data_IF_692550012580
#
_entry.id   IF_692550012580
#
_cell.length_a   1.000
_cell.length_b   1.000
_cell.length_c   1.000
_cell.angle_alpha   90.00
_cell.angle_beta   90.00
_cell.angle_gamma   90.00
#
_symmetry.space_group_name_H-M   'P 1'
#
loop_
_entity.id
_entity.type
_entity.pdbx_description
1 polymer ?
#
# COMPACT_ATOMS: atom_id res chain seq x y z
N UNK A 1 19.00 -28.77 0.79
CA UNK A 1 19.97 -27.56 1.13
C UNK A 1 19.25 -26.90 1.71
N UNK A 2 19.67 -26.11 2.85
CA UNK A 2 19.02 -25.21 3.59
C UNK A 2 19.37 -23.91 2.63
N UNK A 3 18.68 -22.90 1.46
CA UNK A 3 18.77 -21.76 0.84
C UNK A 3 18.73 -21.05 2.35
N UNK A 4 19.95 -20.24 2.53
CA UNK A 4 20.44 -19.01 3.45
C UNK A 4 19.64 -17.27 2.69
N UNK A 5 18.68 -17.48 3.51
CA UNK A 5 18.23 -15.77 2.57
C UNK A 5 18.70 -14.39 3.05
N UNK A 6 20.05 -14.20 2.09
CA UNK A 6 20.98 -13.34 2.29
C UNK A 6 20.96 -12.79 1.30
N UNK A 7 19.83 -12.23 0.12
CA UNK A 7 19.82 -11.48 -0.67
C UNK A 7 20.79 -11.96 -1.78
N UNK A 8 20.95 -13.27 -1.99
CA UNK A 8 22.20 -13.58 -2.91
C UNK A 8 21.20 -14.15 -4.08
N UNK A 9 21.42 -13.69 -5.23
CA UNK A 9 20.83 -13.99 -6.50
C UNK A 9 20.84 -15.94 -6.80
N UNK A 10 20.09 -16.48 -6.59
CA UNK A 10 20.40 -18.06 -7.12
C UNK A 10 19.30 -18.54 -8.39
N UNK A 11 20.02 -19.80 -8.96
CA UNK A 11 18.70 -19.99 -10.31
C UNK A 11 18.10 -21.71 -10.20
N UNK A 12 16.99 -22.11 -10.96
CA UNK A 12 16.57 -23.45 -10.78
C UNK A 12 16.60 -23.56 -12.38
N UNK A 13 17.51 -24.27 -12.51
CA UNK A 13 18.08 -25.33 -13.94
C UNK A 13 16.80 -26.20 -13.94
N UNK A 14 15.82 -26.25 -14.97
CA UNK A 14 14.95 -27.06 -15.31
C UNK A 14 15.66 -27.76 -16.76
N UNK A 15 15.64 -29.12 -16.72
CA UNK A 15 16.18 -29.66 -17.89
C UNK A 15 15.46 -29.39 -19.02
N UNK A 16 15.31 -28.72 -20.05
CA UNK A 16 14.43 -28.77 -21.19
C UNK A 16 13.93 -27.03 -21.21
N UNK A 17 14.42 -26.38 -20.00
CA UNK A 17 13.57 -25.17 -20.47
C UNK A 17 14.89 -23.89 -19.98
N UNK A 18 14.95 -22.72 -19.60
CA UNK A 18 15.75 -21.42 -19.29
C UNK A 18 16.25 -21.72 -17.74
N UNK A 19 17.04 -21.37 -17.34
CA UNK A 19 17.26 -20.64 -16.30
C UNK A 19 16.43 -19.99 -15.53
N UNK A 20 15.89 -20.05 -14.55
CA UNK A 20 15.16 -19.31 -13.45
C UNK A 20 15.79 -18.55 -12.48
N UNK A 21 16.14 -17.48 -12.80
CA UNK A 21 16.50 -16.34 -11.99
C UNK A 21 16.20 -15.73 -11.32
N UNK A 22 16.88 -16.42 -9.52
CA UNK A 22 15.58 -15.87 -8.27
C UNK A 22 16.65 -14.59 -7.40
N UNK A 23 16.14 -13.46 -7.09
CA UNK A 23 16.57 -12.74 -6.30
C UNK A 23 15.69 -12.53 -4.84
N UNK A 24 16.25 -13.24 -3.94
CA UNK A 24 15.45 -13.11 -2.47
C UNK A 24 15.57 -12.12 -1.70
N UNK A 25 15.08 -11.17 -1.02
CA UNK A 25 15.16 -10.20 -0.06
C UNK A 25 15.82 -10.95 0.91
N UNK A 26 16.78 -9.94 1.50
CA UNK A 26 17.64 -10.37 3.00
C UNK A 26 16.63 -10.79 3.61
N UNK A 27 15.61 -9.98 3.75
CA UNK A 27 14.64 -11.21 5.08
C UNK A 27 13.61 -11.81 4.71
N UNK A 28 13.66 -12.63 4.83
CA UNK A 28 12.38 -13.78 4.78
C UNK A 28 10.79 -13.17 5.35
N UNK A 29 10.99 -12.62 6.20
CA UNK A 29 9.82 -11.92 7.12
C UNK A 29 8.97 -11.35 6.18
N UNK A 30 9.84 -10.51 5.36
CA UNK A 30 9.11 -9.51 4.03
C UNK A 30 8.70 -9.98 2.92
N UNK A 31 8.89 -11.34 3.22
CA UNK A 31 8.12 -11.88 1.97
C UNK A 31 6.29 -12.34 2.15
N UNK A 32 5.50 -12.08 1.66
CA UNK A 32 4.39 -12.35 1.96
C UNK A 32 4.08 -14.02 2.05
N UNK A 33 3.68 -14.42 2.89
CA UNK A 33 3.44 -15.88 3.42
C UNK A 33 2.70 -16.24 2.51
N UNK A 34 1.79 -16.42 1.74
CA UNK A 34 1.64 -17.37 0.39
C UNK A 34 2.44 -17.23 -0.52
N UNK A 35 3.41 -16.47 -0.44
CA UNK A 35 5.01 -16.31 -1.81
C UNK A 35 5.78 -17.40 -0.95
N UNK A 36 5.87 -17.04 0.43
CA UNK A 36 6.78 -17.29 1.07
C UNK A 36 6.62 -19.19 1.31
N UNK A 37 5.31 -19.81 1.12
CA UNK A 37 4.82 -21.06 1.31
C UNK A 37 5.17 -21.45 -0.20
N UNK A 38 4.66 -21.13 -1.15
CA UNK A 38 5.27 -21.38 -2.66
C UNK A 38 6.65 -21.34 -2.92
N UNK A 39 7.34 -20.90 -2.87
CA UNK A 39 8.41 -21.03 -2.38
C UNK A 39 9.28 -22.12 -1.52
N UNK A 40 8.82 -22.26 -0.47
CA UNK A 40 9.09 -23.61 0.16
C UNK A 40 8.76 -24.86 -0.63
N UNK A 41 7.99 -24.66 -1.29
CA UNK A 41 7.52 -26.02 -2.08
C UNK A 41 8.32 -26.77 -3.76
N UNK A 42 9.03 -24.92 -3.98
CA UNK A 42 9.76 -25.40 -5.17
C UNK A 42 10.69 -25.71 -4.66
N UNK A 43 11.67 -25.24 -3.02
CA UNK A 43 12.69 -26.09 -2.69
C UNK A 43 12.20 -27.25 -2.32
N UNK A 44 11.52 -27.69 -1.88
CA UNK A 44 11.26 -29.40 -1.32
C UNK A 44 11.12 -30.24 -2.56
N UNK A 45 10.57 -29.27 -3.62
CA UNK A 45 10.24 -30.63 -4.85
C UNK A 45 11.84 -30.24 -5.59
N UNK A 46 12.63 -29.25 -5.67
CA UNK A 46 13.83 -29.55 -6.09
C UNK A 46 14.64 -30.32 -5.14
N UNK A 47 14.79 -30.28 -4.06
CA UNK A 47 15.31 -31.39 -3.25
C UNK A 47 14.82 -32.71 -3.80
N UNK A 48 13.48 -32.92 -3.82
CA UNK A 48 13.35 -34.23 -4.15
C UNK A 48 14.04 -34.83 -5.78
N UNK A 49 13.85 -33.80 -6.46
CA UNK A 49 14.25 -34.04 -7.68
C UNK A 49 16.00 -34.12 -7.80
N UNK A 50 16.66 -33.55 -7.37
CA UNK A 50 18.27 -34.03 -6.57
C UNK A 50 18.34 -35.44 -5.91
N UNK A 51 17.45 -35.89 -4.97
CA UNK A 51 17.34 -37.09 -4.17
C UNK A 51 16.74 -38.26 -5.81
N UNK A 52 15.73 -38.34 -6.95
CA UNK A 52 15.79 -38.93 -7.73
C UNK A 52 16.77 -38.97 -8.67
N UNK A 53 17.22 -38.01 -9.19
CA UNK A 53 18.18 -38.37 -10.37
C UNK A 53 19.12 -39.02 -10.01
N UNK A 54 19.34 -39.97 -11.27
CA UNK A 54 20.58 -41.24 -11.60
C UNK A 54 19.91 -42.13 -10.61
N UNK A 55 19.10 -42.45 -9.33
CA UNK A 55 18.91 -43.26 -9.24
C UNK A 55 17.59 -44.07 -9.23
N UNK A 56 16.76 -43.93 -9.66
CA UNK A 56 14.96 -44.27 -10.39
C UNK A 56 14.85 -44.50 -11.69
N UNK A 57 15.58 -44.47 -12.99
CA UNK A 57 15.55 -44.80 -14.24
C UNK A 57 14.81 -43.39 -14.65
N UNK A 58 14.86 -43.30 -15.74
CA UNK A 58 14.40 -42.08 -17.02
C UNK A 58 13.06 -41.60 -16.47
N UNK A 59 12.53 -42.43 -16.40
CA UNK A 59 10.72 -42.14 -15.95
C UNK A 59 10.18 -41.17 -14.63
N UNK A 60 11.29 -41.84 -13.58
CA UNK A 60 11.09 -40.98 -12.16
C UNK A 60 11.66 -39.51 -12.40
N UNK A 61 12.90 -39.59 -12.98
CA UNK A 61 13.45 -38.54 -12.99
C UNK A 61 12.57 -37.42 -14.00
N UNK A 62 11.98 -37.66 -15.06
CA UNK A 62 10.92 -36.64 -15.49
C UNK A 62 9.47 -36.24 -14.96
N UNK A 63 9.32 -37.41 -13.83
CA UNK A 63 8.32 -37.07 -13.00
C UNK A 63 8.81 -36.17 -11.97
N UNK A 64 9.65 -36.50 -11.45
CA UNK A 64 10.39 -35.23 -10.77
C UNK A 64 10.67 -33.70 -10.87
N UNK A 65 11.19 -33.80 -12.54
CA UNK A 65 11.03 -32.56 -13.16
C UNK A 65 10.01 -31.67 -13.07
N UNK A 66 8.94 -32.60 -13.73
CA UNK A 66 7.87 -32.35 -13.90
C UNK A 66 6.91 -30.86 -12.49
N UNK A 67 7.35 -32.11 -11.60
CA UNK A 67 6.61 -31.53 -10.42
C UNK A 67 8.00 -30.05 -9.85
N UNK A 68 8.95 -30.01 -10.23
CA UNK A 68 9.69 -28.90 -10.24
C UNK A 68 9.09 -27.83 -10.75
N UNK A 69 8.42 -28.28 -12.46
CA UNK A 69 8.26 -27.18 -12.82
C UNK A 69 7.27 -26.82 -12.90
N UNK A 70 5.86 -27.66 -11.85
CA UNK A 70 4.43 -27.19 -11.34
C UNK A 70 4.90 -26.20 -10.56
N UNK A 71 5.71 -26.60 -9.35
CA UNK A 71 5.69 -25.82 -8.60
C UNK A 71 6.11 -24.07 -8.63
N UNK A 72 6.90 -24.18 -9.89
CA UNK A 72 7.91 -23.10 -10.22
C UNK A 72 6.40 -21.94 -10.89
N UNK A 73 6.13 -22.63 -11.70
CA UNK A 73 4.91 -22.31 -11.96
C UNK A 73 4.37 -21.75 -11.42
N UNK A 74 3.28 -22.66 -10.30
CA UNK A 74 2.44 -21.93 -9.31
C UNK A 74 2.98 -20.98 -8.55
N UNK A 75 4.59 -20.36 -7.95
CA UNK A 75 5.29 -19.67 -7.74
C UNK A 75 4.90 -18.48 -8.28
N UNK A 76 5.35 -18.24 -9.51
CA UNK A 76 5.18 -17.28 -11.09
C UNK A 76 3.59 -16.87 -10.25
N UNK A 77 2.39 -17.43 -10.20
CA UNK A 77 1.52 -16.88 -10.72
C UNK A 77 0.81 -16.95 -8.86
N UNK A 78 1.01 -17.23 -7.72
CA UNK A 78 1.18 -16.58 -6.62
C UNK A 78 1.57 -15.31 -6.24
N UNK A 79 3.09 -15.05 -6.64
CA UNK A 79 3.54 -14.23 -6.90
C UNK A 79 3.05 -12.90 -7.82
N UNK A 80 2.76 -12.75 -9.08
CA UNK A 80 1.70 -11.99 -9.99
C UNK A 80 0.37 -11.99 -8.93
N UNK A 81 -0.02 -12.75 -8.48
CA UNK A 81 -1.42 -12.37 -8.17
C UNK A 81 -1.47 -11.77 -6.66
N UNK A 82 -0.61 -12.03 -5.84
CA UNK A 82 0.00 -11.06 -4.64
C UNK A 82 -0.16 -9.30 -4.87
N UNK A 83 1.35 -9.20 -6.02
CA UNK A 83 1.66 -8.11 -6.74
C UNK A 83 0.24 -7.28 -7.21
N UNK A 84 -0.40 -7.72 -7.85
CA UNK A 84 -1.71 -7.62 -8.20
C UNK A 84 -2.85 -6.77 -7.23
N UNK A 85 -3.15 -7.84 -6.24
CA UNK A 85 -4.10 -7.84 -5.41
C UNK A 85 -3.89 -6.67 -3.95
N UNK A 86 -2.35 -6.75 -4.24
CA UNK A 86 -2.07 -5.58 -3.02
C UNK A 86 -2.46 -4.10 -3.99
N UNK A 87 -1.53 -4.10 -5.16
CA UNK A 87 -1.95 -2.75 -5.77
C UNK A 87 -3.46 -1.86 -5.87
N UNK A 88 -4.47 -3.25 -6.38
CA UNK A 88 -5.86 -3.34 -6.06
C UNK A 88 -6.35 -2.71 -5.07
N UNK A 89 -5.88 -3.64 -3.85
CA UNK A 89 -6.27 -2.58 -2.30
C UNK A 89 -5.66 -1.77 -1.59
N UNK A 90 -4.40 -1.15 -2.35
CA UNK A 90 -3.77 -0.38 -1.93
C UNK A 90 -4.67 1.26 -2.87
N UNK A 91 -4.74 0.79 -4.35
CA UNK A 91 -5.58 1.53 -4.67
C UNK A 91 -6.86 2.10 -4.28
N UNK A 92 -7.58 0.88 -3.96
CA UNK A 92 -9.05 1.41 -3.20
C UNK A 92 -8.92 2.02 -2.04
N UNK A 93 -7.84 1.45 -0.71
CA UNK A 93 -7.57 2.74 0.29
C UNK A 93 -7.55 3.55 0.14
N UNK A 94 -6.52 4.17 -0.93
CA UNK A 94 -5.95 5.93 -1.00
C UNK A 94 -7.24 6.32 -1.87
N UNK A 95 -8.18 5.74 -2.66
CA UNK A 95 -9.33 6.49 -3.06
C UNK A 95 -10.57 6.86 -1.91
N UNK A 96 -10.58 5.88 -1.35
CA UNK A 96 -11.53 5.85 0.32
C UNK A 96 -10.95 7.13 1.01
N UNK A 97 -9.48 7.26 1.31
CA UNK A 97 -8.99 7.80 1.72
C UNK A 97 -8.99 9.32 1.48
N UNK A 98 -8.75 9.58 0.14
CA UNK A 98 -9.28 10.58 -0.52
C UNK A 98 -10.57 11.32 -0.62
N UNK A 99 -11.48 10.17 -0.64
CA UNK A 99 -12.81 10.88 -0.77
C UNK A 99 -12.92 11.50 0.74
N UNK A 100 -12.83 10.63 1.95
CA UNK A 100 -12.95 10.99 3.06
C UNK A 100 -12.19 12.32 3.44
N UNK A 101 -11.39 12.70 2.44
CA UNK A 101 -10.87 14.32 2.76
C UNK A 101 -11.10 15.20 2.18
N UNK A 102 -11.81 14.72 0.86
CA UNK A 102 -12.50 15.85 0.27
C UNK A 102 -13.71 16.15 0.68
N UNK A 103 -14.36 14.98 2.11
CA UNK A 103 -16.00 15.28 2.49
C UNK A 103 -15.37 15.86 4.17
N UNK A 104 -14.18 16.05 4.75
CA UNK A 104 -13.73 16.79 5.63
C UNK A 104 -13.68 18.22 5.23
N UNK A 105 -13.24 18.38 4.26
CA UNK A 105 -12.89 19.47 3.54
C UNK A 105 -14.14 20.23 3.73
N UNK A 106 -15.25 19.50 2.96
CA UNK A 106 -16.36 20.33 2.38
C UNK A 106 -17.55 20.84 3.59
N UNK A 107 -16.93 19.35 4.71
CA UNK A 107 -17.80 19.43 6.29
C UNK A 107 -16.85 20.91 6.65
N UNK A 108 -15.73 21.20 6.68
CA UNK A 108 -15.12 21.92 7.62
C UNK A 108 -15.09 23.17 6.90
N UNK A 109 -15.54 23.51 5.51
CA UNK A 109 -16.15 24.89 4.80
C UNK A 109 -17.46 25.43 5.01
N UNK A 110 -18.43 24.37 5.65
CA UNK A 110 -19.80 24.74 6.00
C UNK A 110 -19.76 25.09 6.89
N UNK A 111 -19.08 24.50 8.06
CA UNK A 111 -19.03 24.74 9.65
C UNK A 111 -18.41 26.09 9.72
N UNK A 112 -17.16 26.60 8.85
CA UNK A 112 -16.58 28.15 8.80
C UNK A 112 -17.77 28.64 8.40
N UNK A 113 -18.39 28.40 7.60
CA UNK A 113 -19.63 29.31 6.53
C UNK A 113 -21.06 29.31 7.73
N UNK A 114 -21.13 28.15 9.09
CA UNK A 114 -22.33 29.07 10.03
C UNK A 114 -21.50 29.49 10.61
N UNK A 115 -20.37 29.78 11.30
CA UNK A 115 -19.53 30.73 12.30
C UNK A 115 -19.74 31.58 11.73
N UNK A 116 -19.50 31.96 10.84
CA UNK A 116 -19.18 33.50 10.25
C UNK A 116 -20.91 33.86 10.19
N UNK A 117 -21.13 33.39 9.65
CA UNK A 117 -23.05 33.78 9.75
C UNK A 117 -23.80 33.87 11.24
N UNK A 118 -23.51 32.88 12.19
CA UNK A 118 -23.85 33.37 13.56
C UNK A 118 -22.40 34.46 14.14
N UNK A 119 -21.42 34.81 13.81
CA UNK A 119 -20.88 35.71 14.18
C UNK A 119 -21.20 36.91 14.05
N UNK A 120 -21.85 36.74 12.71
CA UNK A 120 -22.54 38.40 11.64
C UNK A 120 -23.88 38.55 12.16
N UNK A 121 -24.81 37.45 12.97
CA UNK A 121 -26.05 37.90 13.53
C UNK A 121 -26.30 38.10 15.12
N UNK A 122 -25.32 38.01 15.47
CA UNK A 122 -25.00 38.19 16.86
C UNK A 122 -25.23 39.79 17.64
N UNK A 123 -26.64 39.76 17.63
CA UNK A 123 -26.85 41.16 18.74
C UNK A 123 -26.02 42.02 19.77
N UNK A 124 -25.25 40.92 20.01
CA UNK A 124 -24.02 41.04 21.60
C UNK A 124 -23.26 40.39 20.94
N UNK A 125 -22.29 41.34 20.36
CA UNK A 125 -20.60 40.11 20.20
C UNK A 125 -19.95 39.92 20.89
N UNK A 126 -20.23 40.57 22.44
CA UNK A 126 -20.05 39.76 23.72
C UNK A 126 -19.97 38.93 24.11
N UNK A 127 -20.27 37.65 24.18
CA UNK A 127 -20.79 36.24 23.71
C UNK A 127 -20.61 35.23 23.45
N UNK A 128 -19.77 35.60 22.37
CA UNK A 128 -19.31 34.70 21.15
C UNK A 128 -17.17 34.86 21.45
N UNK A 129 -17.12 33.78 22.09
CA UNK A 129 -15.46 34.34 22.71
C UNK A 129 -14.81 34.02 22.16
N UNK A 130 -14.62 35.41 21.40
CA UNK A 130 -13.37 35.99 21.06
C UNK A 130 -12.84 37.58 21.75
N UNK A 131 -11.39 37.06 22.14
CA UNK A 131 -10.70 37.77 23.68
C UNK A 131 -11.61 39.51 23.55
N UNK A 132 -12.35 39.84 24.45
CA UNK A 132 -12.75 41.26 24.35
C UNK A 132 -11.71 42.50 24.40
N UNK A 133 -10.29 41.82 24.53
CA UNK A 133 -8.80 42.79 24.70
C UNK A 133 -8.64 43.16 22.96
N UNK A 134 -9.18 42.92 22.26
CA UNK A 134 -9.17 43.47 20.48
C UNK A 134 -9.87 44.68 20.48
N UNK A 135 -11.05 45.24 21.66
CA UNK A 135 -11.74 46.03 21.23
C UNK A 135 -11.07 47.56 21.17
N UNK A 136 -9.40 47.62 21.16
CA UNK A 136 -8.82 48.77 20.67
C UNK A 136 -8.10 48.65 19.67
N UNK A 137 -8.93 48.30 18.52
CA UNK A 137 -7.89 49.21 17.50
C UNK A 137 -7.24 48.54 15.88
N UNK A 138 -6.50 47.60 16.31
CA UNK A 138 -5.34 46.67 15.93
C UNK A 138 -5.32 44.93 15.30
N UNK A 139 -6.32 44.94 16.15
CA UNK A 139 -6.36 42.98 15.61
C UNK A 139 -7.53 42.47 14.78
N UNK A 140 -7.65 41.77 13.67
CA UNK A 140 -8.40 41.10 13.06
C UNK A 140 -9.77 41.08 13.87
N UNK A 141 -10.96 41.10 13.51
CA UNK A 141 -12.50 40.91 14.10
C UNK A 141 -12.68 39.34 13.91
N UNK A 142 -13.58 38.86 15.02
CA UNK A 142 -13.78 37.52 14.74
C UNK A 142 -14.03 36.90 13.31
N UNK A 143 -15.15 37.83 12.20
CA UNK A 143 -15.56 37.36 11.21
C UNK A 143 -14.45 37.61 10.20
N UNK A 144 -13.08 38.53 10.36
CA UNK A 144 -11.96 38.43 9.37
C UNK A 144 -11.02 37.44 9.82
N UNK A 145 -10.85 36.72 10.87
CA UNK A 145 -10.27 35.88 11.46
C UNK A 145 -10.67 34.28 10.66
N UNK A 146 -12.11 34.88 10.89
CA UNK A 146 -12.95 32.99 10.31
C UNK A 146 -13.24 33.09 8.29
N UNK A 147 -13.21 34.29 8.07
CA UNK A 147 -12.79 34.49 6.45
C UNK A 147 -11.20 34.06 5.70
N UNK A 148 -10.55 34.52 6.34
CA UNK A 148 -9.06 34.41 6.54
C UNK A 148 -8.99 32.66 6.58
N UNK A 149 -9.24 31.94 7.57
CA UNK A 149 -9.51 30.54 7.81
C UNK A 149 -10.44 29.74 6.67
N UNK A 150 -11.26 30.46 5.93
CA UNK A 150 -11.99 29.71 4.90
C UNK A 150 -10.99 30.19 3.62
N UNK A 151 -10.24 30.83 3.77
CA UNK A 151 -9.52 31.26 1.91
C UNK A 151 -8.43 30.35 1.84
N UNK A 152 -7.67 30.04 3.37
CA UNK A 152 -6.35 29.40 3.66
C UNK A 152 -7.45 27.91 3.25
N UNK A 153 -8.54 27.65 3.80
CA UNK A 153 -9.06 25.97 3.43
C UNK A 153 -9.20 26.06 1.74
N UNK A 154 -9.63 27.22 1.67
CA UNK A 154 -9.74 27.39 -0.16
C UNK A 154 -8.29 26.94 -1.32
N UNK A 155 -7.32 27.28 -0.39
CA UNK A 155 -5.80 26.89 -0.89
C UNK A 155 -5.51 26.54 -0.53
N UNK A 156 -5.66 24.96 -0.21
CA UNK A 156 -5.10 23.68 0.18
C UNK A 156 -5.12 23.01 -1.12
N UNK A 157 -3.64 22.18 -1.14
CA UNK A 157 -3.65 21.58 -2.56
C UNK A 157 -4.25 20.75 -2.45
N UNK A 158 -5.09 20.00 -3.91
CA UNK A 158 -5.79 19.38 -3.93
C UNK A 158 -5.03 17.86 -3.68
N UNK A 159 -6.01 16.36 -3.19
CA UNK A 159 -5.40 15.49 -3.13
C UNK A 159 -4.90 14.94 -4.42
N UNK A 160 -3.68 14.65 -4.45
CA UNK A 160 -2.67 13.92 -5.70
C UNK A 160 -3.78 13.14 -6.14
N UNK A 161 -3.50 12.97 -7.43
CA UNK A 161 -4.40 11.49 -8.49
C UNK A 161 -3.80 10.35 -8.04
N UNK A 162 -3.93 9.16 -7.75
CA UNK A 162 -3.29 8.02 -8.30
C UNK A 162 -2.62 7.74 -9.70
N UNK A 163 -1.66 7.71 -9.89
CA UNK A 163 -1.27 7.66 -11.31
C UNK A 163 -1.72 6.34 -11.56
N UNK A 164 -1.95 6.24 -12.85
CA UNK A 164 -2.92 4.91 -13.41
C UNK A 164 -1.77 4.01 -14.28
#
# INVERSE_FOLDING_TARGET
>A
MTTTFKGESFGFLIAGDRTHDFVLPFNRATIPPKTAAAFDNLLAARDAEAKTTGKRGKAADLDANAKVKEALEHLYDVANGTTKSRQQHHAEEYATAASKLNRCLAEAEAALQILVDHAMQAENPTGIGINHTVRNGNGPTTVATLRALADDLATLTPVPALDA
#
